data_IF_938116994566
#
_entry.id   IF_938116994566
#
_cell.length_a   1.000
_cell.length_b   1.000
_cell.length_c   1.000
_cell.angle_alpha   90.00
_cell.angle_beta   90.00
_cell.angle_gamma   90.00
#
_symmetry.space_group_name_H-M   'P 1'
#
loop_
_entity.id
_entity.type
_entity.pdbx_description
1 polymer ?
#
# COMPACT_ATOMS: atom_id res chain seq x y z
N UNK A 1 19.97 50.93 38.78
CA UNK A 1 19.48 50.82 37.63
C UNK A 1 19.80 49.52 36.90
N UNK A 2 19.74 48.09 37.47
CA UNK A 2 20.04 47.38 36.70
C UNK A 2 19.24 46.27 37.33
N UNK A 3 18.04 46.27 38.26
CA UNK A 3 17.75 45.20 38.59
C UNK A 3 16.08 45.27 37.72
N UNK A 4 15.77 46.29 37.32
CA UNK A 4 14.59 46.74 36.56
C UNK A 4 14.70 45.93 35.55
N UNK A 5 15.72 46.52 33.99
CA UNK A 5 16.12 45.67 33.49
C UNK A 5 15.91 43.79 32.94
N UNK A 6 16.49 43.39 34.44
CA UNK A 6 16.63 41.90 34.85
C UNK A 6 14.94 41.29 34.36
N UNK A 7 14.20 41.87 35.34
CA UNK A 7 12.80 41.39 35.63
C UNK A 7 11.67 41.87 34.00
N UNK A 8 12.52 42.79 33.35
CA UNK A 8 11.81 43.17 32.14
C UNK A 8 11.99 41.74 30.90
N UNK A 9 13.70 41.74 31.01
CA UNK A 9 13.91 40.38 30.40
C UNK A 9 13.84 39.16 30.08
N UNK A 10 13.22 38.70 31.42
CA UNK A 10 12.21 37.30 31.71
C UNK A 10 11.19 36.72 30.84
N UNK A 11 10.49 38.03 30.58
CA UNK A 11 9.05 37.61 30.01
C UNK A 11 9.16 38.23 28.49
N UNK A 12 10.02 38.67 27.79
CA UNK A 12 9.98 38.74 26.77
C UNK A 12 10.76 38.03 26.08
N UNK A 13 11.96 37.11 26.88
CA UNK A 13 12.45 36.11 26.27
C UNK A 13 11.68 34.66 26.23
N UNK A 14 11.00 34.79 27.67
CA UNK A 14 9.95 33.60 27.28
C UNK A 14 8.84 33.72 25.95
N UNK A 15 8.47 34.71 25.74
CA UNK A 15 7.45 34.64 24.67
C UNK A 15 8.44 34.89 23.40
N UNK A 16 9.89 35.02 23.28
CA UNK A 16 10.33 34.79 21.89
C UNK A 16 10.46 33.23 21.85
N UNK A 17 10.97 32.85 23.17
CA UNK A 17 11.00 31.16 22.93
C UNK A 17 9.66 30.25 22.53
N UNK A 18 8.85 30.86 23.07
CA UNK A 18 7.60 30.32 23.47
C UNK A 18 7.15 30.31 21.08
N UNK A 19 7.47 31.86 21.24
CA UNK A 19 6.96 32.08 19.54
C UNK A 19 7.80 30.97 18.74
N UNK A 20 9.46 31.18 18.95
CA UNK A 20 9.98 30.04 17.94
C UNK A 20 9.51 28.59 18.33
N UNK A 21 9.07 28.58 19.40
CA UNK A 21 8.67 26.77 19.03
C UNK A 21 7.57 26.95 18.34
N UNK A 22 6.39 27.47 18.93
CA UNK A 22 5.58 27.61 17.64
C UNK A 22 5.34 27.66 16.94
N UNK A 23 6.51 28.80 16.23
CA UNK A 23 6.34 28.49 14.59
C UNK A 23 7.34 27.73 13.95
N UNK A 24 8.38 26.81 14.61
CA UNK A 24 9.18 25.65 14.63
C UNK A 24 7.95 24.48 14.78
N UNK A 25 6.98 24.84 15.19
CA UNK A 25 6.06 23.56 15.31
C UNK A 25 4.92 23.50 13.91
N UNK A 26 4.33 25.26 13.57
CA UNK A 26 3.67 25.74 12.90
C UNK A 26 4.68 25.35 11.53
N UNK A 27 5.42 25.35 11.44
CA UNK A 27 6.39 25.45 10.14
C UNK A 27 6.98 23.92 10.06
N UNK A 28 7.16 23.06 10.83
CA UNK A 28 7.71 21.83 10.70
C UNK A 28 6.47 20.32 11.09
N UNK A 29 5.33 21.15 10.86
CA UNK A 29 4.18 20.03 10.75
C UNK A 29 4.03 20.35 8.97
N UNK A 30 5.20 19.50 8.31
CA UNK A 30 5.57 19.21 6.92
C UNK A 30 4.35 18.55 6.54
N UNK A 31 3.52 19.26 5.68
CA UNK A 31 2.30 18.03 4.65
C UNK A 31 3.18 17.54 4.49
N UNK A 32 3.68 16.47 4.77
CA UNK A 32 4.43 15.54 4.02
C UNK A 32 3.54 14.98 2.86
N UNK A 33 4.28 15.11 1.98
CA UNK A 33 3.75 14.77 0.31
C UNK A 33 3.35 13.36 0.60
N UNK A 34 1.59 12.98 -0.20
CA UNK A 34 1.07 12.02 -0.34
C UNK A 34 2.35 10.82 -0.71
N UNK A 35 2.47 9.97 0.14
CA UNK A 35 4.06 8.68 -0.58
C UNK A 35 3.20 8.80 -1.72
N UNK A 36 4.78 8.44 -2.56
CA UNK A 36 4.35 7.91 -4.07
C UNK A 36 4.05 6.66 -4.13
N UNK A 37 3.03 6.22 -4.90
CA UNK A 37 3.15 4.60 -5.61
C UNK A 37 4.19 3.97 -5.37
N UNK A 38 5.34 3.95 -5.95
CA UNK A 38 6.34 3.33 -5.72
C UNK A 38 6.90 2.91 -4.16
N UNK A 39 6.86 3.50 -3.31
CA UNK A 39 6.84 3.63 -1.98
C UNK A 39 6.25 2.71 -1.54
N UNK A 40 4.70 2.05 -1.51
CA UNK A 40 3.96 1.40 -1.77
C UNK A 40 4.88 -0.44 -2.01
N UNK A 41 5.27 -0.01 -2.96
CA UNK A 41 5.67 -1.22 -3.61
C UNK A 41 7.13 -1.60 -3.25
N UNK A 42 7.47 -0.28 -3.17
CA UNK A 42 8.80 -0.91 -2.47
C UNK A 42 8.61 -1.51 -0.69
N UNK A 43 7.88 -1.22 0.09
CA UNK A 43 7.50 -1.50 1.10
C UNK A 43 6.99 -3.01 1.21
N UNK A 44 5.88 -3.65 0.14
CA UNK A 44 5.54 -4.34 -0.11
C UNK A 44 6.59 -5.62 -0.25
N UNK A 45 7.95 -5.22 -0.73
CA UNK A 45 8.45 -5.77 -1.37
C UNK A 45 9.71 -6.05 -0.21
N UNK A 46 9.59 -5.64 0.91
CA UNK A 46 10.67 -5.46 1.92
C UNK A 46 9.25 -6.38 2.94
N UNK A 47 8.52 -5.90 3.19
CA UNK A 47 7.66 -7.04 3.71
C UNK A 47 7.82 -8.44 3.35
N UNK A 48 7.86 -8.64 1.93
CA UNK A 48 7.93 -9.83 1.46
C UNK A 48 9.32 -10.88 1.64
N UNK A 49 10.30 -9.74 2.06
CA UNK A 49 11.81 -10.45 2.32
C UNK A 49 11.41 -11.24 3.57
N UNK A 50 10.67 -10.22 4.17
CA UNK A 50 10.94 -10.39 6.17
C UNK A 50 10.09 -12.08 6.18
N UNK A 51 8.61 -11.65 5.22
CA UNK A 51 8.15 -13.17 5.37
C UNK A 51 8.73 -14.40 4.93
N UNK A 52 8.98 -14.33 3.97
CA UNK A 52 9.77 -15.35 3.11
C UNK A 52 10.88 -15.68 3.87
N UNK A 53 11.79 -14.95 4.78
CA UNK A 53 12.20 -15.14 5.63
C UNK A 53 12.28 -15.98 6.79
N UNK A 54 10.67 -15.81 7.13
CA UNK A 54 10.39 -16.95 8.32
C UNK A 54 9.97 -16.20 9.53
N UNK A 55 10.19 -14.39 9.01
CA UNK A 55 9.75 -13.44 10.07
C UNK A 55 8.28 -12.89 10.22
N UNK A 56 7.69 -12.88 11.15
CA UNK A 56 6.50 -11.68 11.05
C UNK A 56 5.99 -10.62 9.39
N UNK A 57 5.22 -10.23 9.82
CA UNK A 57 5.19 -9.28 8.71
C UNK A 57 5.22 -7.61 9.50
N UNK A 58 6.50 -6.82 9.07
CA UNK A 58 6.73 -5.73 9.98
C UNK A 58 5.86 -4.61 10.18
N UNK A 59 5.60 -4.26 11.44
CA UNK A 59 4.28 -3.08 11.83
C UNK A 59 3.24 -3.49 11.10
N UNK A 60 2.61 -4.59 11.35
CA UNK A 60 1.37 -5.06 11.24
C UNK A 60 0.69 -4.21 12.20
N UNK A 61 -0.47 -3.58 12.19
CA UNK A 61 -1.19 -2.72 13.18
C UNK A 61 -2.33 -3.64 13.74
N UNK A 62 -2.17 -5.04 13.68
CA UNK A 62 -3.23 -6.13 13.99
C UNK A 62 -2.21 -7.15 14.11
N UNK A 63 -2.01 -8.19 15.57
CA UNK A 63 -1.44 -9.84 15.09
C UNK A 63 -2.40 -10.46 14.49
N UNK A 64 -3.63 -10.13 14.07
CA UNK A 64 -4.67 -10.89 13.57
C UNK A 64 -4.28 -10.87 11.59
N UNK A 65 -3.99 -9.46 11.30
CA UNK A 65 -2.98 -9.80 10.43
C UNK A 65 -2.44 -10.94 9.60
N UNK A 66 -1.00 -11.00 10.68
CA UNK A 66 -0.37 -12.23 10.50
C UNK A 66 -1.36 -13.39 10.63
N UNK A 67 -1.88 -13.52 11.37
CA UNK A 67 -2.68 -14.68 11.27
C UNK A 67 -3.38 -14.94 9.91
N UNK A 68 -4.08 -13.88 9.67
CA UNK A 68 -5.18 -14.02 8.54
C UNK A 68 -4.30 -13.99 7.06
N UNK A 69 -2.45 -13.67 7.12
CA UNK A 69 -1.94 -13.54 6.24
C UNK A 69 -1.76 -15.12 5.70
N UNK A 70 -0.98 -15.77 7.18
CA UNK A 70 -0.86 -17.24 7.28
C UNK A 70 -2.30 -18.51 6.47
N UNK A 71 -2.98 -17.56 7.12
CA UNK A 71 -4.28 -18.35 6.42
C UNK A 71 -4.64 -18.10 5.02
N UNK A 72 -4.43 -17.00 4.13
CA UNK A 72 -5.03 -16.64 3.40
C UNK A 72 -3.87 -17.03 1.98
N UNK A 73 -2.52 -17.01 2.54
CA UNK A 73 -1.68 -16.50 1.46
C UNK A 73 -1.34 -17.78 1.15
N UNK A 74 -1.02 -17.87 -0.15
CA UNK A 74 -0.26 -19.11 -0.95
C UNK A 74 0.78 -19.56 -0.11
N UNK A 75 1.23 -20.91 -0.14
CA UNK A 75 2.63 -21.16 0.44
C UNK A 75 3.29 -20.89 -0.81
N UNK A 76 2.92 -21.09 -2.11
CA UNK A 76 4.07 -20.25 -2.95
C UNK A 76 4.67 -18.53 -2.99
N UNK A 77 3.32 -18.19 -2.14
CA UNK A 77 3.83 -16.68 -1.33
C UNK A 77 4.53 -16.87 -0.51
N UNK A 78 4.13 -17.38 0.37
CA UNK A 78 5.28 -17.65 1.36
C UNK A 78 6.25 -18.12 1.71
N UNK A 79 6.71 -18.54 1.02
CA UNK A 79 7.98 -19.83 0.67
C UNK A 79 8.76 -18.59 -0.13
N UNK A 80 10.24 -18.95 0.36
CA UNK A 80 11.26 -18.63 -0.50
C UNK A 80 11.48 -19.31 -2.07
N UNK A 81 11.02 -20.49 -2.02
CA UNK A 81 11.12 -21.64 -2.98
C UNK A 81 9.98 -21.02 -4.07
N UNK A 82 8.52 -20.18 -3.82
CA UNK A 82 7.60 -20.16 -4.48
C UNK A 82 8.10 -18.90 -6.13
N UNK A 83 9.44 -18.54 -5.76
CA UNK A 83 10.05 -17.79 -7.19
C UNK A 83 9.63 -16.77 -6.93
N UNK A 84 10.22 -15.68 -7.95
CA UNK A 84 9.97 -14.44 -8.36
C UNK A 84 8.57 -13.56 -8.07
N UNK A 85 8.14 -12.89 -7.45
CA UNK A 85 6.69 -12.22 -6.66
C UNK A 85 6.59 -10.84 -7.68
N UNK A 86 5.49 -11.00 -8.73
CA UNK A 86 5.69 -9.45 -9.33
C UNK A 86 4.11 -9.02 -8.24
N UNK A 87 4.63 -7.49 -8.52
CA UNK A 87 4.11 -6.48 -7.37
C UNK A 87 3.00 -5.87 -8.16
N UNK A 88 2.31 -5.25 -7.99
CA UNK A 88 1.11 -4.47 -8.89
C UNK A 88 0.20 -3.38 -7.71
N UNK A 89 0.40 -2.26 -7.74
CA UNK A 89 -0.33 -1.46 -7.14
C UNK A 89 -1.55 -1.20 -8.09
N UNK A 90 -2.73 -1.82 -6.75
CA UNK A 90 -4.08 -1.65 -7.13
C UNK A 90 -4.43 -0.43 -6.06
N UNK A 91 -4.65 0.73 -6.40
CA UNK A 91 -4.99 1.95 -5.95
C UNK A 91 -6.57 2.36 -5.96
N UNK A 92 -7.46 3.05 -5.59
CA UNK A 92 -7.24 3.25 -3.97
C UNK A 92 -9.20 2.98 -3.44
N UNK A 93 -9.18 2.27 -2.43
CA UNK A 93 -10.10 1.56 -1.51
C UNK A 93 -10.90 2.83 -1.19
N UNK A 94 -11.19 4.05 -1.78
CA UNK A 94 -12.24 5.16 -1.92
C UNK A 94 -12.37 5.69 -3.06
N UNK A 95 -13.26 5.84 -3.34
CA UNK A 95 -14.07 6.81 -4.20
C UNK A 95 -14.14 7.94 -3.95
N UNK A 96 -14.26 8.24 -2.92
CA UNK A 96 -14.59 9.61 -2.58
C UNK A 96 -13.73 10.55 -2.03
N UNK A 97 -12.03 9.38 -2.07
CA UNK A 97 -10.81 10.32 -1.62
C UNK A 97 -10.25 10.61 -0.11
N UNK A 98 -11.32 10.00 0.52
CA UNK A 98 -10.98 9.66 2.00
C UNK A 98 -9.65 9.08 2.86
N UNK A 99 -9.09 8.26 1.55
CA UNK A 99 -8.12 7.88 2.56
C UNK A 99 -6.90 7.13 1.36
N UNK A 100 -6.08 8.53 1.04
CA UNK A 100 -5.68 8.63 -0.26
C UNK A 100 -3.96 8.03 0.22
N UNK A 101 -3.60 7.68 1.78
CA UNK A 101 -2.59 7.20 2.44
C UNK A 101 -2.59 5.33 2.61
N UNK A 102 -4.16 4.52 2.20
CA UNK A 102 -4.05 3.36 2.23
C UNK A 102 -4.22 3.23 0.63
N UNK A 103 -2.74 2.00 0.31
CA UNK A 103 -3.35 1.46 -1.03
C UNK A 103 -2.97 0.12 -0.76
N UNK A 104 -3.55 -0.92 -1.76
CA UNK A 104 -3.27 -2.13 -2.31
C UNK A 104 -2.03 -2.30 -3.17
N UNK A 105 -1.21 -3.70 -2.31
CA UNK A 105 -0.67 -3.95 -3.49
C UNK A 105 -0.22 -5.54 -3.27
N UNK A 106 -0.86 -6.08 -4.66
CA UNK A 106 -1.07 -7.31 -5.21
C UNK A 106 0.10 -7.84 -5.38
N UNK A 107 0.61 -8.63 -5.03
CA UNK A 107 1.66 -9.90 -4.69
C UNK A 107 1.66 -11.10 -5.66
N UNK A 108 2.00 -11.33 -6.31
CA UNK A 108 1.26 -12.56 -7.14
C UNK A 108 3.19 -13.41 -7.78
N UNK A 109 2.89 -14.58 -7.86
CA UNK A 109 4.05 -15.79 -8.20
C UNK A 109 3.59 -16.33 -10.01
N UNK A 110 4.41 -16.70 -10.14
CA UNK A 110 4.42 -17.00 -11.95
C UNK A 110 3.02 -17.92 -11.78
N UNK A 111 2.40 -18.49 -11.15
CA UNK A 111 1.44 -19.29 -11.52
C UNK A 111 0.10 -18.70 -11.35
N UNK A 112 -0.13 -17.51 -11.28
CA UNK A 112 -0.93 -16.75 -11.43
C UNK A 112 -2.02 -16.80 -9.79
N UNK A 113 -1.29 -17.34 -8.81
CA UNK A 113 -1.58 -17.20 -7.19
C UNK A 113 -1.54 -15.89 -6.89
N UNK A 114 -2.09 -15.25 -5.63
CA UNK A 114 -1.30 -13.99 -5.09
C UNK A 114 -2.03 -14.01 -4.04
N UNK A 115 -1.61 -12.87 -2.88
CA UNK A 115 -2.64 -12.31 -1.74
C UNK A 115 -2.05 -10.57 -2.03
N UNK A 116 -2.27 -9.65 -1.48
CA UNK A 116 -2.25 -8.15 -1.26
C UNK A 116 -2.39 -7.69 0.18
N UNK A 117 -1.29 -7.08 0.11
CA UNK A 117 -1.23 -6.11 1.34
C UNK A 117 -1.73 -4.82 1.14
N UNK A 118 -2.87 -4.75 2.25
CA UNK A 118 -2.91 -2.95 2.75
C UNK A 118 -1.67 -2.07 3.44
N UNK A 119 -1.74 -1.19 2.95
CA UNK A 119 -0.22 -0.69 3.39
C UNK A 119 -1.08 0.38 3.35
N UNK A 120 -0.79 1.19 4.74
CA UNK A 120 -0.70 2.54 5.22
C UNK A 120 0.50 3.36 5.45
N UNK A 121 0.90 4.41 4.25
CA UNK A 121 1.94 5.49 4.81
C UNK A 121 1.59 6.69 4.83
N UNK A 122 1.34 6.78 6.10
CA UNK A 122 0.64 8.10 6.80
C UNK A 122 1.44 9.18 7.86
N UNK A 123 2.00 10.39 7.27
CA UNK A 123 2.96 11.08 8.18
C UNK A 123 4.25 10.45 8.60
N UNK A 124 4.96 9.79 7.08
CA UNK A 124 6.27 9.18 7.35
C UNK A 124 6.03 7.68 8.70
N UNK A 125 4.95 6.95 8.96
CA UNK A 125 4.69 6.02 9.44
C UNK A 125 4.49 4.66 8.51
N UNK A 126 4.86 3.88 8.77
CA UNK A 126 5.02 2.92 7.30
C UNK A 126 4.00 1.66 8.18
N UNK A 127 3.20 1.12 7.85
CA UNK A 127 1.99 -0.19 8.23
C UNK A 127 1.43 -1.12 7.70
N UNK A 128 1.52 -2.23 7.99
CA UNK A 128 0.41 -3.17 7.02
C UNK A 128 -1.23 -2.99 7.89
N UNK A 129 -2.09 -2.76 7.43
CA UNK A 129 -3.64 -2.34 7.55
C UNK A 129 -4.41 -3.55 7.87
N UNK A 130 -3.85 -5.03 6.50
CA UNK A 130 -4.57 -5.75 5.76
C UNK A 130 -4.25 -6.59 4.97
N UNK A 131 -5.05 -7.71 4.99
CA UNK A 131 -4.62 -8.44 3.88
C UNK A 131 -5.57 -9.49 3.28
N UNK A 132 -5.56 -9.62 1.90
CA UNK A 132 -6.67 -10.19 1.29
C UNK A 132 -6.72 -10.93 0.15
N UNK A 133 -7.02 -11.94 -0.31
CA UNK A 133 -6.52 -12.98 -0.82
C UNK A 133 -7.13 -12.21 -2.67
N UNK A 134 -5.96 -13.01 -3.37
CA UNK A 134 -6.26 -12.49 -4.88
C UNK A 134 -6.55 -13.45 -5.55
N UNK A 135 -7.86 -13.44 -6.21
CA UNK A 135 -8.16 -14.18 -7.21
C UNK A 135 -6.94 -14.90 -8.82
N UNK A 136 -7.06 -16.26 -8.61
CA UNK A 136 -6.47 -16.79 -9.58
C UNK A 136 -7.09 -15.62 -11.27
N UNK A 137 -6.02 -15.73 -12.04
CA UNK A 137 -6.66 -14.85 -13.32
C UNK A 137 -6.26 -16.44 -14.56
N UNK A 138 -7.32 -16.85 -14.54
CA UNK A 138 -7.46 -17.59 -15.81
C UNK A 138 -7.16 -17.11 -16.91
N UNK A 139 -5.75 -17.36 -17.51
CA UNK A 139 -5.74 -16.72 -18.77
C UNK A 139 -7.11 -16.88 -19.03
N UNK A 140 -7.47 -15.25 -20.25
CA UNK A 140 -8.64 -15.37 -21.00
C UNK A 140 -8.78 -16.58 -22.32
N UNK A 141 -9.46 -17.62 -22.53
CA UNK A 141 -9.25 -18.15 -23.51
C UNK A 141 -9.00 -17.04 -24.52
N UNK A 142 -7.85 -17.40 -25.50
CA UNK A 142 -8.19 -16.46 -26.73
C UNK A 142 -9.17 -17.13 -27.53
N UNK A 143 -10.21 -15.57 -27.60
CA UNK A 143 -10.85 -15.71 -28.77
C UNK A 143 -11.15 -15.85 -29.54
N UNK A 144 -10.77 -17.38 -29.80
CA UNK A 144 -10.67 -17.84 -31.38
C UNK A 144 -11.28 -16.74 -32.58
N UNK A 145 -11.06 -15.92 -33.47
CA UNK A 145 -11.71 -15.18 -34.32
C UNK A 145 -12.70 -15.83 -34.86
N UNK A 146 -13.96 -15.42 -34.90
CA UNK A 146 -15.19 -16.13 -35.08
C UNK A 146 -15.35 -15.73 -36.72
N UNK A 147 -14.94 -16.78 -37.36
CA UNK A 147 -15.10 -16.31 -39.10
C UNK A 147 -16.59 -16.21 -39.27
N UNK A 148 -17.15 -15.22 -40.21
CA UNK A 148 -18.32 -15.09 -40.24
C UNK A 148 -18.30 -15.90 -41.13
N UNK A 149 -19.46 -17.24 -40.96
CA UNK A 149 -19.82 -18.21 -42.45
C UNK A 149 -20.90 -16.89 -42.57
N UNK A 150 -20.92 -16.48 -44.12
CA UNK A 150 -21.41 -16.86 -44.78
C UNK A 150 -22.61 -17.56 -45.30
N UNK A 151 -24.01 -16.76 -45.22
CA UNK A 151 -25.18 -17.75 -45.62
C UNK A 151 -25.60 -17.54 -46.81
N UNK A 152 -25.11 -18.79 -47.61
CA UNK A 152 -25.92 -18.93 -48.94
C UNK A 152 -26.92 -19.27 -48.73
N UNK A 153 -27.92 -18.81 -49.27
CA UNK A 153 -29.38 -18.96 -49.49
C UNK A 153 -29.65 -19.93 -50.69
N UNK A 154 -29.07 -20.93 -50.98
CA UNK A 154 -30.31 -21.50 -52.60
C UNK A 154 -31.20 -22.82 -51.36
N UNK A 155 -32.39 -21.85 -51.96
CA UNK A 155 -33.83 -22.59 -51.69
C UNK A 155 -33.94 -23.04 -52.84
N UNK A 156 -33.98 -24.70 -53.48
CA UNK A 156 -34.63 -25.39 -54.27
C UNK A 156 -35.95 -25.88 -53.82
N UNK A 157 -37.11 -25.32 -54.84
CA UNK A 157 -38.65 -26.61 -55.58
C UNK A 157 -39.39 -25.70 -55.85
N UNK A 158 -39.95 -26.76 -56.35
CA UNK A 158 -40.42 -27.99 -56.80
C UNK A 158 -39.69 -28.23 -58.62
#
# INVERSE_FOLDING_TARGET
MNAYRRRMAYPIVMVCVAGLIYLWSRGNIAQLAPAKPEEYVAYAREVMIEVRGGRPIPKAVDPAIQAAFAMIAPESVRDASGGALTFALRGATATDGTFPWVQSVEMRVPNGEGVALSISIREGQWSVTGVSRVRRIEPAAEVAPTVPTTAATESTAP
#
